data_IF_780272953396
#
_entry.id   IF_780272953396
#
_cell.length_a   1.000
_cell.length_b   1.000
_cell.length_c   1.000
_cell.angle_alpha   90.00
_cell.angle_beta   90.00
_cell.angle_gamma   90.00
#
_symmetry.space_group_name_H-M   'P 1'
#
loop_
_entity.id
_entity.type
_entity.pdbx_description
1 polymer ?
#
# COMPACT_ATOMS: atom_id res chain seq x y z
N UNK A 1 66.21 1.51 33.46
CA UNK A 1 64.99 1.39 32.81
C UNK A 1 65.23 2.75 32.23
N UNK A 2 65.18 3.01 31.03
CA UNK A 2 66.02 3.85 29.83
C UNK A 2 64.17 4.35 29.57
N UNK A 3 64.17 5.42 29.33
CA UNK A 3 62.83 6.15 29.12
C UNK A 3 62.96 6.70 27.67
N UNK A 4 62.27 5.91 26.50
CA UNK A 4 62.72 6.89 25.03
C UNK A 4 61.73 7.93 24.99
N UNK A 5 62.33 9.11 25.45
CA UNK A 5 61.95 10.23 25.38
C UNK A 5 61.54 10.92 23.83
N UNK A 6 60.46 10.25 23.42
CA UNK A 6 59.55 10.98 22.06
C UNK A 6 60.25 11.94 21.51
N UNK A 7 61.01 12.06 20.10
CA UNK A 7 61.03 12.93 19.07
C UNK A 7 59.37 12.82 18.56
N UNK A 8 58.17 13.10 19.32
CA UNK A 8 56.70 12.92 18.56
C UNK A 8 56.91 14.84 18.44
N UNK A 9 57.26 15.55 19.06
CA UNK A 9 56.62 17.12 19.00
C UNK A 9 56.40 17.69 18.09
N UNK A 10 57.34 17.74 16.49
CA UNK A 10 56.99 17.82 14.98
C UNK A 10 56.28 17.35 14.24
N UNK A 11 56.08 15.73 14.62
CA UNK A 11 55.28 14.70 13.68
C UNK A 11 54.04 15.18 14.07
N UNK A 12 53.22 15.48 15.36
CA UNK A 12 51.88 15.41 15.71
C UNK A 12 51.57 17.00 15.16
N UNK A 13 52.49 17.71 14.98
CA UNK A 13 51.88 18.75 14.39
C UNK A 13 51.25 19.13 12.71
N UNK A 14 52.68 18.20 12.11
CA UNK A 14 51.74 17.95 10.70
C UNK A 14 51.03 17.33 10.47
N UNK A 15 50.73 15.96 11.32
CA UNK A 15 49.56 15.08 11.11
C UNK A 15 48.51 15.78 11.79
N UNK A 16 48.49 16.99 12.68
CA UNK A 16 47.79 17.46 13.10
C UNK A 16 47.27 18.70 11.79
N UNK A 17 47.81 19.27 11.05
CA UNK A 17 47.79 19.74 10.05
C UNK A 17 47.13 19.37 8.56
N UNK A 18 47.31 17.71 8.56
CA UNK A 18 46.86 16.97 7.30
C UNK A 18 45.35 16.12 8.21
N UNK A 19 44.68 16.37 9.25
CA UNK A 19 43.97 15.13 9.88
C UNK A 19 43.17 16.50 9.31
N UNK A 20 43.29 17.59 10.26
CA UNK A 20 42.43 18.96 10.12
C UNK A 20 41.25 18.86 8.54
N UNK A 21 41.92 19.11 7.64
CA UNK A 21 41.63 19.94 6.33
C UNK A 21 41.15 18.06 6.08
N UNK A 22 41.18 17.14 6.40
CA UNK A 22 40.82 15.66 5.83
C UNK A 22 39.38 15.28 6.61
N UNK A 23 39.17 15.80 7.91
CA UNK A 23 38.33 15.89 8.79
C UNK A 23 37.39 16.62 8.29
N UNK A 24 37.24 17.86 7.74
CA UNK A 24 36.91 19.02 7.43
C UNK A 24 36.03 18.57 6.04
N UNK A 25 36.69 18.08 5.12
CA UNK A 25 36.17 17.35 3.74
C UNK A 25 35.72 16.29 4.20
N UNK A 26 35.45 15.80 4.87
CA UNK A 26 34.85 14.18 5.66
C UNK A 26 33.29 14.61 5.74
N UNK A 27 33.39 15.88 7.34
CA UNK A 27 32.00 16.41 7.51
C UNK A 27 31.44 16.82 6.34
N UNK A 28 32.22 17.77 5.37
CA UNK A 28 31.17 18.23 4.42
C UNK A 28 31.01 17.66 2.97
N UNK A 29 31.85 16.54 2.96
CA UNK A 29 30.84 15.08 2.48
C UNK A 29 29.72 14.68 2.94
N UNK A 30 29.99 14.16 3.96
CA UNK A 30 28.75 13.69 5.06
C UNK A 30 27.31 14.15 4.87
N UNK A 31 27.65 15.73 5.32
CA UNK A 31 26.94 17.18 5.12
C UNK A 31 26.22 17.26 4.20
N UNK A 32 26.43 16.76 2.65
CA UNK A 32 26.02 17.10 1.75
C UNK A 32 25.03 15.84 1.12
N UNK A 33 25.94 14.53 1.29
CA UNK A 33 25.27 13.31 0.93
C UNK A 33 24.08 12.98 1.89
N UNK A 34 23.96 13.50 3.05
CA UNK A 34 23.01 13.18 4.19
C UNK A 34 22.00 14.40 2.97
N UNK A 35 22.09 15.64 2.83
CA UNK A 35 21.21 16.30 2.17
C UNK A 35 20.18 15.50 0.91
N UNK A 36 21.36 15.00 0.33
CA UNK A 36 20.79 14.12 -0.86
C UNK A 36 19.82 12.90 -0.47
N UNK A 37 20.23 12.42 0.69
CA UNK A 37 19.48 11.24 1.06
C UNK A 37 18.12 11.92 1.94
N UNK A 38 18.00 13.17 2.63
CA UNK A 38 17.06 13.03 3.24
C UNK A 38 15.66 13.81 1.53
N UNK A 39 16.25 14.79 0.53
CA UNK A 39 15.77 14.74 -0.13
C UNK A 39 15.13 13.76 -0.88
N UNK A 40 15.83 12.73 -1.17
CA UNK A 40 15.16 11.45 -2.08
C UNK A 40 14.59 10.73 -0.78
N UNK A 41 14.58 10.42 0.50
CA UNK A 41 13.27 10.22 1.10
C UNK A 41 11.89 11.11 0.82
N UNK A 42 12.21 12.58 1.17
CA UNK A 42 11.41 13.29 1.07
C UNK A 42 10.57 13.44 0.05
N UNK A 43 11.40 12.81 -1.70
CA UNK A 43 10.05 12.41 -2.72
C UNK A 43 9.25 11.39 -2.41
N UNK A 44 10.58 10.39 -2.56
CA UNK A 44 9.83 8.85 -1.62
C UNK A 44 8.71 9.28 -0.96
N UNK A 45 8.50 9.24 -0.06
CA UNK A 45 7.25 9.84 0.83
C UNK A 45 6.28 10.48 0.31
N UNK A 46 6.37 11.72 -0.53
CA UNK A 46 5.62 12.69 -1.59
C UNK A 46 4.84 11.62 -2.35
N UNK A 47 5.88 10.78 -3.21
CA UNK A 47 5.10 9.55 -3.85
C UNK A 47 4.26 8.66 -3.55
N UNK A 48 4.40 8.56 -2.10
CA UNK A 48 4.10 6.83 -1.77
C UNK A 48 2.36 7.42 -1.12
N UNK A 49 2.43 8.71 -0.34
CA UNK A 49 1.30 9.65 0.24
C UNK A 49 0.20 9.60 -1.39
N UNK A 50 1.02 10.33 -2.43
CA UNK A 50 0.49 10.72 -3.35
C UNK A 50 -0.57 9.13 -3.93
N UNK A 51 0.26 8.47 -4.07
CA UNK A 51 -0.13 6.96 -5.12
C UNK A 51 -1.22 6.54 -4.05
N UNK A 52 -1.08 6.54 -2.67
CA UNK A 52 -2.22 6.07 -1.35
C UNK A 52 -3.39 6.76 -1.85
N UNK A 53 -3.48 8.01 -1.29
CA UNK A 53 -4.16 8.84 -1.34
C UNK A 53 -5.34 8.80 -2.99
N UNK A 54 -4.48 8.57 -3.72
CA UNK A 54 -5.22 8.12 -5.17
C UNK A 54 -5.81 6.79 -5.33
N UNK A 55 -5.31 5.79 -4.55
CA UNK A 55 -5.95 4.66 -4.43
C UNK A 55 -7.29 4.91 -4.00
N UNK A 56 -7.51 5.48 -2.65
CA UNK A 56 -8.38 6.01 -1.64
C UNK A 56 -9.52 6.96 -2.67
N UNK A 57 -9.18 7.44 -4.00
CA UNK A 57 -10.28 8.26 -4.71
C UNK A 57 -10.33 9.34 -4.48
N UNK A 58 -9.23 10.36 -3.49
CA UNK A 58 -8.91 11.22 -3.05
C UNK A 58 -8.62 12.35 -4.38
N UNK A 59 -8.99 13.56 -4.77
CA UNK A 59 -8.51 14.88 -6.10
C UNK A 59 -7.61 14.89 -5.40
N UNK A 60 -7.09 14.68 -7.24
CA UNK A 60 -5.39 15.59 -7.43
C UNK A 60 -4.97 16.97 -7.08
N UNK A 61 -6.47 17.52 -6.74
CA UNK A 61 -5.90 19.14 -6.17
C UNK A 61 -5.92 19.24 -4.96
N UNK A 62 -6.12 18.38 -4.25
CA UNK A 62 -6.03 18.65 -2.28
C UNK A 62 -4.30 17.94 -1.60
N UNK A 63 -3.28 17.49 -3.01
CA UNK A 63 -1.96 17.25 -2.23
C UNK A 63 -0.91 18.14 -2.70
N UNK A 64 -0.97 18.75 -1.60
CA UNK A 64 -0.27 19.68 -1.02
C UNK A 64 1.74 18.81 -1.62
N UNK A 65 2.45 19.22 -2.51
CA UNK A 65 3.74 18.63 -2.74
C UNK A 65 4.42 19.67 -2.23
N UNK A 66 5.46 19.53 -1.44
CA UNK A 66 6.05 20.25 -1.01
C UNK A 66 7.11 21.31 -1.74
N UNK A 67 7.41 22.72 -1.74
CA UNK A 67 7.75 23.40 -2.24
C UNK A 67 9.03 23.13 -3.10
N UNK A 68 8.54 23.14 -4.85
CA UNK A 68 9.78 22.63 -5.29
C UNK A 68 10.07 21.30 -5.63
N UNK A 69 8.79 20.66 -5.17
CA UNK A 69 8.59 19.06 -5.86
C UNK A 69 7.65 19.35 -6.76
N UNK A 70 7.61 18.87 -8.01
CA UNK A 70 6.64 18.56 -9.39
C UNK A 70 5.61 17.10 -9.00
N UNK A 71 4.52 16.71 -8.70
CA UNK A 71 3.92 15.54 -8.41
C UNK A 71 3.07 15.25 -9.93
N UNK A 72 2.98 13.99 -9.77
CA UNK A 72 2.19 13.58 -11.23
C UNK A 72 1.10 11.99 -10.85
N UNK A 73 0.48 12.08 -10.92
CA UNK A 73 -0.01 10.83 -11.11
C UNK A 73 -1.05 10.32 -12.36
N UNK A 74 -0.70 9.17 -12.73
CA UNK A 74 -1.81 8.37 -13.53
C UNK A 74 -2.59 7.35 -12.55
N UNK A 75 -3.43 7.25 -13.60
CA UNK A 75 -3.92 5.87 -13.25
C UNK A 75 -4.47 4.86 -14.70
N UNK A 76 -4.24 3.48 -14.28
CA UNK A 76 -4.40 3.03 -15.60
C UNK A 76 -5.18 1.88 -15.29
N UNK A 77 -5.77 1.15 -16.18
CA UNK A 77 -6.78 -0.16 -15.56
C UNK A 77 -5.42 -1.14 -16.24
N UNK A 78 -6.01 -2.24 -15.34
CA UNK A 78 -4.69 -3.26 -15.10
C UNK A 78 -5.27 -4.64 -15.70
N UNK A 79 -5.59 -4.81 -16.65
CA UNK A 79 -5.47 -6.33 -17.50
C UNK A 79 -4.52 -6.78 -17.44
N UNK A 80 -5.09 -8.32 -17.84
CA UNK A 80 -4.50 -9.34 -17.85
C UNK A 80 -3.39 -10.06 -17.36
N UNK A 81 -3.75 -9.63 -15.83
CA UNK A 81 -2.64 -10.04 -14.48
C UNK A 81 -3.09 -11.67 -14.61
N UNK A 82 -4.14 -12.18 -14.79
CA UNK A 82 -4.21 -13.51 -14.77
C UNK A 82 -4.03 -14.22 -15.88
N UNK A 83 -3.69 -15.09 -16.15
CA UNK A 83 -3.83 -16.11 -17.30
C UNK A 83 -5.00 -16.04 -17.56
N UNK A 84 -5.06 -16.28 -19.44
CA UNK A 84 -6.48 -16.30 -19.97
C UNK A 84 -7.80 -17.24 -19.41
N UNK A 85 -7.28 -18.27 -18.53
CA UNK A 85 -8.61 -19.17 -18.60
C UNK A 85 -8.91 -18.75 -16.22
N UNK A 86 -8.34 -17.83 -16.10
CA UNK A 86 -8.56 -17.32 -14.62
C UNK A 86 -9.25 -15.82 -15.24
N UNK A 87 -9.14 -14.79 -16.32
CA UNK A 87 -9.68 -13.36 -16.48
C UNK A 87 -10.84 -13.84 -16.01
N UNK A 88 -11.76 -14.24 -16.19
CA UNK A 88 -13.60 -14.18 -15.92
C UNK A 88 -13.29 -14.47 -14.13
N UNK A 89 -12.56 -14.80 -13.35
CA UNK A 89 -12.71 -14.55 -11.97
C UNK A 89 -12.11 -13.15 -11.85
N UNK A 90 -10.66 -13.12 -12.18
CA UNK A 90 -10.26 -11.65 -11.91
C UNK A 90 -11.46 -10.49 -12.16
N UNK A 91 -11.56 -10.60 -13.48
CA UNK A 91 -12.94 -9.59 -13.53
C UNK A 91 -13.86 -9.43 -12.77
N UNK A 92 -14.43 -10.45 -11.87
CA UNK A 92 -15.47 -10.75 -11.51
C UNK A 92 -14.95 -10.50 -10.30
N UNK A 93 -13.72 -10.86 -9.31
CA UNK A 93 -13.17 -10.92 -7.88
C UNK A 93 -13.31 -9.08 -7.90
N UNK A 94 -12.39 -8.49 -9.05
CA UNK A 94 -11.75 -7.23 -8.97
C UNK A 94 -12.43 -5.92 -9.81
N UNK A 95 -13.42 -6.49 -10.81
CA UNK A 95 -14.34 -5.77 -11.62
C UNK A 95 -13.40 -4.72 -12.41
N UNK A 96 -14.16 -3.92 -13.02
CA UNK A 96 -13.06 -3.15 -14.11
C UNK A 96 -12.52 -1.66 -12.71
N UNK A 97 -12.71 -2.06 -11.41
CA UNK A 97 -12.06 -1.54 -10.45
C UNK A 97 -10.42 -1.78 -10.18
N UNK A 98 -10.32 -2.67 -10.72
CA UNK A 98 -8.71 -3.21 -10.45
C UNK A 98 -7.58 -1.94 -11.30
N UNK A 99 -7.42 -1.43 -10.98
CA UNK A 99 -6.41 0.45 -11.57
C UNK A 99 -5.02 0.16 -11.12
N UNK A 100 -3.80 0.30 -11.58
CA UNK A 100 -2.87 0.71 -11.13
C UNK A 100 -2.71 2.28 -11.31
N UNK A 101 -2.53 2.39 -9.91
CA UNK A 101 -2.26 3.94 -9.62
C UNK A 101 -0.78 3.93 -9.34
N UNK A 102 -0.37 5.00 -10.44
CA UNK A 102 0.93 5.49 -10.30
C UNK A 102 1.01 6.87 -10.01
N UNK A 103 1.88 7.07 -9.14
CA UNK A 103 2.59 8.69 -8.35
C UNK A 103 3.79 8.73 -9.18
N UNK A 104 4.18 9.82 -9.20
CA UNK A 104 5.90 9.80 -9.53
C UNK A 104 5.97 11.41 -9.06
N UNK A 105 7.07 11.64 -8.20
CA UNK A 105 7.58 13.00 -7.29
C UNK A 105 8.46 12.87 -7.85
N UNK A 106 9.26 14.33 -8.15
CA UNK A 106 10.65 14.88 -8.76
C UNK A 106 10.73 16.25 -8.15
N UNK A 107 12.27 16.16 -7.85
CA UNK A 107 13.03 18.05 -7.03
C UNK A 107 14.12 17.95 -8.53
N UNK A 108 14.33 19.09 -8.26
CA UNK A 108 15.45 19.23 -9.10
C UNK A 108 16.48 20.20 -7.82
N UNK A 109 17.61 19.66 -7.76
CA UNK A 109 18.62 20.51 -6.64
C UNK A 109 19.64 21.15 -7.70
N UNK A 110 20.12 22.10 -7.62
CA UNK A 110 21.15 22.51 -7.93
C UNK A 110 22.42 22.02 -7.06
N UNK A 111 23.10 21.20 -8.09
CA UNK A 111 24.82 20.82 -7.90
C UNK A 111 25.54 21.65 -7.80
N UNK A 112 25.80 21.76 -6.34
CA UNK A 112 26.59 22.87 -6.12
C UNK A 112 28.19 23.04 -6.59
N UNK A 113 28.17 22.18 -7.24
CA UNK A 113 30.13 22.05 -7.69
C UNK A 113 29.83 21.69 -9.36
N UNK A 114 28.45 21.91 -10.03
CA UNK A 114 28.23 21.97 -11.51
C UNK A 114 27.12 22.52 -11.70
N UNK A 115 26.93 23.22 -12.46
CA UNK A 115 25.97 24.04 -13.19
C UNK A 115 24.94 23.56 -13.66
N UNK A 116 24.83 21.89 -13.49
CA UNK A 116 23.76 21.13 -13.84
C UNK A 116 23.05 20.66 -12.62
N UNK A 117 21.78 20.97 -12.87
CA UNK A 117 20.73 20.58 -12.02
C UNK A 117 20.52 18.91 -11.54
N UNK A 118 20.53 18.47 -10.45
CA UNK A 118 20.22 16.72 -10.06
C UNK A 118 18.89 16.86 -10.08
N UNK A 119 18.13 15.74 -11.08
CA UNK A 119 16.46 15.60 -10.68
C UNK A 119 16.80 14.16 -10.05
N UNK A 120 15.90 14.30 -8.96
CA UNK A 120 15.59 13.46 -8.12
C UNK A 120 14.33 13.23 -8.50
N UNK A 121 14.07 11.90 -8.80
CA UNK A 121 12.60 11.40 -9.06
C UNK A 121 12.29 10.07 -8.72
N UNK A 122 11.25 9.72 -8.19
CA UNK A 122 10.33 8.44 -7.02
C UNK A 122 9.09 8.38 -7.68
N UNK A 123 9.04 7.19 -8.36
CA UNK A 123 7.73 6.89 -9.42
C UNK A 123 7.07 5.81 -7.72
N UNK A 124 6.01 5.31 -7.13
CA UNK A 124 5.33 4.56 -6.71
C UNK A 124 4.00 4.06 -7.45
N UNK A 125 4.03 2.52 -7.49
CA UNK A 125 3.18 1.88 -8.09
C UNK A 125 1.89 1.46 -6.83
N UNK A 126 0.75 1.41 -6.86
CA UNK A 126 -0.23 1.12 -5.92
C UNK A 126 -1.53 0.28 -7.12
N UNK A 127 -1.76 -0.92 -6.48
CA UNK A 127 -3.19 -1.33 -7.16
C UNK A 127 -4.02 -0.88 -6.35
N UNK A 128 -5.39 0.07 -7.00
CA UNK A 128 -6.42 0.33 -6.45
C UNK A 128 -7.67 -0.77 -6.94
N UNK A 129 -8.82 -1.21 -5.73
CA UNK A 129 -9.31 -2.32 -6.56
C UNK A 129 -9.45 -3.56 -6.52
N UNK A 130 -8.06 -3.89 -5.73
CA UNK A 130 -7.48 -4.88 -5.73
C UNK A 130 -8.19 -6.29 -4.45
N UNK A 131 -10.16 -5.78 -4.43
CA UNK A 131 -10.71 -6.65 -3.37
C UNK A 131 -10.69 -6.10 -2.12
N UNK A 132 -10.36 -4.63 -2.12
CA UNK A 132 -11.12 -4.17 -0.51
C UNK A 132 -12.87 -3.68 -0.89
N UNK A 133 -13.60 -4.15 0.32
CA UNK A 133 -14.97 -4.07 0.04
C UNK A 133 -15.08 -2.74 1.31
N UNK A 134 -16.09 -1.74 0.66
CA UNK A 134 -16.45 -0.61 1.98
C UNK A 134 -16.77 -1.27 3.16
N UNK A 135 -17.01 -2.12 3.61
CA UNK A 135 -17.58 -2.67 4.52
C UNK A 135 -18.72 -4.21 4.48
N UNK A 136 -19.54 -4.47 5.28
CA UNK A 136 -19.99 -5.80 5.05
C UNK A 136 -20.68 -6.13 4.15
N UNK A 137 -21.52 -5.30 3.80
CA UNK A 137 -22.87 -5.19 3.17
C UNK A 137 -22.24 -4.92 1.60
N UNK A 138 -21.18 -4.13 1.66
CA UNK A 138 -20.43 -4.66 0.27
C UNK A 138 -19.67 -5.72 -0.35
N UNK A 139 -19.03 -6.21 0.84
CA UNK A 139 -18.61 -7.38 0.80
C UNK A 139 -19.53 -8.57 0.61
N UNK A 140 -20.30 -8.90 1.49
CA UNK A 140 -21.57 -9.95 0.83
C UNK A 140 -22.29 -9.83 -0.45
N UNK A 141 -22.96 -8.24 -0.75
CA UNK A 141 -23.19 -8.21 -2.11
C UNK A 141 -22.44 -8.54 -3.33
N UNK A 142 -20.46 -8.41 -2.88
CA UNK A 142 -19.50 -8.78 -4.37
C UNK A 142 -19.24 -10.41 -3.98
N UNK A 143 -19.73 -11.33 -2.43
CA UNK A 143 -19.59 -12.57 -2.96
C UNK A 143 -20.89 -13.49 -3.40
N UNK A 144 -21.86 -12.86 -2.88
CA UNK A 144 -23.78 -12.99 -3.17
C UNK A 144 -23.41 -13.06 -4.61
N UNK A 145 -23.11 -12.18 -5.64
CA UNK A 145 -22.78 -11.89 -6.79
C UNK A 145 -21.86 -12.45 -7.73
N UNK A 146 -20.63 -13.47 -7.13
CA UNK A 146 -19.62 -13.97 -7.89
C UNK A 146 -20.02 -15.15 -8.52
N UNK A 147 -20.75 -15.51 -9.69
CA UNK A 147 -21.16 -16.61 -10.29
C UNK A 147 -20.60 -17.58 -9.94
N UNK A 148 -18.96 -17.32 -10.76
CA UNK A 148 -18.15 -18.25 -10.66
C UNK A 148 -17.76 -19.31 -9.78
N UNK A 149 -17.06 -17.80 -8.79
CA UNK A 149 -16.35 -18.73 -7.55
C UNK A 149 -17.26 -19.17 -6.60
N UNK A 150 -18.15 -18.35 -6.63
CA UNK A 150 -19.26 -18.25 -5.12
C UNK A 150 -20.53 -19.53 -5.27
N UNK A 151 -21.15 -18.68 -6.21
CA UNK A 151 -22.70 -18.77 -6.49
C UNK A 151 -22.81 -20.45 -7.08
N UNK A 152 -22.19 -21.13 -7.64
CA UNK A 152 -22.10 -22.30 -7.96
C UNK A 152 -22.13 -23.19 -7.13
N UNK A 153 -20.76 -23.05 -6.32
CA UNK A 153 -20.51 -23.86 -5.06
C UNK A 153 -21.36 -23.73 -4.30
N UNK A 154 -22.29 -22.79 -4.32
CA UNK A 154 -23.38 -22.71 -3.14
C UNK A 154 -24.72 -23.69 -3.58
N UNK A 155 -24.72 -22.64 -4.96
CA UNK A 155 -26.05 -23.27 -5.60
C UNK A 155 -25.56 -25.00 -5.39
N UNK A 156 -24.78 -25.80 -5.70
CA UNK A 156 -24.59 -27.06 -5.58
C UNK A 156 -24.59 -27.28 -3.80
N UNK A 157 -23.87 -26.99 -2.90
CA UNK A 157 -23.98 -26.86 -1.80
C UNK A 157 -25.12 -27.15 -0.84
N UNK A 158 -25.98 -25.99 -1.11
CA UNK A 158 -27.43 -25.52 -0.92
C UNK A 158 -28.93 -26.25 -1.63
N UNK A 159 -28.40 -26.97 -2.51
CA UNK A 159 -29.29 -28.46 -3.13
C UNK A 159 -29.46 -29.52 -2.00
N UNK A 160 -27.84 -29.73 -1.65
CA UNK A 160 -27.45 -31.17 -0.90
C UNK A 160 -27.79 -31.04 0.50
N UNK A 161 -27.64 -29.23 1.33
CA UNK A 161 -28.43 -29.21 2.16
C UNK A 161 -29.44 -29.44 2.30
N UNK A 162 -30.28 -28.63 1.23
CA UNK A 162 -32.07 -28.76 1.50
C UNK A 162 -32.46 -30.34 1.37
N UNK A 163 -31.68 -31.33 0.74
CA UNK A 163 -32.06 -32.14 0.77
C UNK A 163 -32.11 -33.42 2.05
N UNK A 164 -30.60 -33.43 2.72
CA UNK A 164 -30.42 -33.42 3.89
C UNK A 164 -30.91 -32.86 5.34
N UNK A 165 -31.96 -31.81 5.30
CA UNK A 165 -31.89 -31.02 5.96
C UNK A 165 -33.32 -31.79 7.23
N UNK A 166 -34.31 -32.40 6.57
CA UNK A 166 -35.24 -33.28 6.99
C UNK A 166 -34.91 -34.44 7.83
N UNK A 167 -33.50 -34.80 7.55
CA UNK A 167 -33.27 -36.24 7.72
C UNK A 167 -32.36 -35.55 9.27
N UNK A 168 -31.76 -34.47 8.87
CA UNK A 168 -30.94 -33.83 10.19
C UNK A 168 -31.79 -33.41 11.26
N UNK A 169 -32.85 -32.42 10.96
CA UNK A 169 -33.59 -31.87 11.81
C UNK A 169 -34.11 -33.02 12.32
N UNK A 170 -34.63 -34.55 12.03
CA UNK A 170 -35.38 -35.45 12.76
C UNK A 170 -34.55 -35.71 13.79
N UNK A 171 -33.12 -36.16 13.14
CA UNK A 171 -31.65 -36.51 14.12
C UNK A 171 -31.90 -35.74 15.38
N UNK A 172 -31.51 -34.70 14.87
CA UNK A 172 -31.01 -33.58 16.20
C UNK A 172 -32.28 -32.98 16.96
N UNK A 173 -33.44 -33.25 16.58
CA UNK A 173 -34.64 -32.68 17.64
C UNK A 173 -34.75 -33.20 18.83
N UNK A 174 -34.61 -34.16 19.34
CA UNK A 174 -34.88 -35.19 20.48
C UNK A 174 -33.59 -34.46 21.37
N UNK A 175 -32.12 -33.65 20.83
CA UNK A 175 -31.27 -32.94 21.51
C UNK A 175 -31.55 -31.45 21.58
N UNK A 176 -32.70 -30.74 21.06
CA UNK A 176 -33.17 -29.47 21.20
C UNK A 176 -32.11 -28.45 20.32
N UNK A 177 -31.24 -29.24 19.29
CA UNK A 177 -30.07 -28.81 18.32
C UNK A 177 -31.30 -27.75 17.58
N UNK A 178 -30.77 -26.29 16.90
CA UNK A 178 -31.17 -25.45 16.22
C UNK A 178 -31.29 -26.16 14.74
N UNK A 179 -32.07 -26.51 14.10
CA UNK A 179 -32.25 -27.06 12.75
C UNK A 179 -30.91 -26.47 11.63
N UNK A 180 -30.87 -27.25 11.02
CA UNK A 180 -29.67 -26.77 10.16
C UNK A 180 -29.92 -25.54 9.34
N UNK A 181 -29.11 -24.52 9.60
CA UNK A 181 -29.04 -23.00 8.97
C UNK A 181 -28.48 -23.10 7.32
N UNK A 182 -29.34 -22.74 6.48
CA UNK A 182 -29.08 -22.68 5.15
C UNK A 182 -28.70 -21.10 4.74
N UNK A 183 -28.77 -20.29 5.83
CA UNK A 183 -28.18 -19.06 5.73
C UNK A 183 -26.19 -18.91 6.34
N UNK A 184 -25.58 -19.37 4.95
CA UNK A 184 -24.04 -19.33 5.70
C UNK A 184 -23.52 -18.16 5.20
N UNK A 185 -24.49 -17.14 4.60
CA UNK A 185 -23.75 -15.87 4.27
C UNK A 185 -23.70 -14.62 5.36
N UNK A 186 -24.84 -15.18 6.06
CA UNK A 186 -25.14 -13.66 7.48
C UNK A 186 -24.66 -14.60 8.55
N UNK A 187 -24.06 -14.95 8.55
CA UNK A 187 -22.69 -15.84 9.23
C UNK A 187 -21.44 -14.89 9.11
N UNK A 188 -21.18 -14.07 8.19
CA UNK A 188 -20.13 -13.39 8.01
C UNK A 188 -20.00 -12.28 8.17
N UNK A 189 -21.74 -11.59 8.49
CA UNK A 189 -21.74 -10.23 8.67
C UNK A 189 -21.06 -9.67 9.48
N UNK A 190 -21.01 -9.77 10.54
CA UNK A 190 -19.95 -9.11 12.02
C UNK A 190 -18.35 -9.47 11.90
N UNK A 191 -17.97 -9.70 10.42
CA UNK A 191 -16.40 -10.69 10.20
C UNK A 191 -15.51 -9.18 9.58
N UNK A 192 -15.83 -8.05 9.22
CA UNK A 192 -14.97 -6.81 9.23
C UNK A 192 -15.33 -5.91 9.93
N UNK A 193 -13.95 -5.74 10.45
CA UNK A 193 -13.92 -4.67 11.66
C UNK A 193 -15.10 -3.17 11.62
N UNK A 194 -15.43 -3.33 13.03
CA UNK A 194 -16.66 -2.28 13.01
C UNK A 194 -16.14 -0.83 12.57
N UNK A 195 -14.80 -0.55 12.93
CA UNK A 195 -14.26 0.70 12.19
C UNK A 195 -14.38 1.03 10.61
N UNK A 196 -14.88 0.52 10.09
CA UNK A 196 -14.69 0.08 8.75
C UNK A 196 -15.76 0.72 8.25
N UNK A 197 -17.10 0.45 8.93
CA UNK A 197 -18.08 0.52 8.41
C UNK A 197 -18.42 2.27 8.91
N UNK A 198 -17.94 3.24 7.47
CA UNK A 198 -18.09 4.79 7.40
C UNK A 198 -19.98 4.93 7.30
N UNK A 199 -20.07 5.59 8.65
CA UNK A 199 -21.49 6.15 8.92
C UNK A 199 -21.69 7.24 8.12
N UNK A 200 -22.03 7.08 6.76
CA UNK A 200 -22.62 7.67 5.34
C UNK A 200 -24.08 8.07 6.20
N UNK A 201 -24.20 9.13 7.42
CA UNK A 201 -25.39 10.06 7.48
C UNK A 201 -24.76 11.05 7.79
N UNK A 202 -24.96 11.94 6.38
CA UNK A 202 -24.57 13.08 6.04
C UNK A 202 -24.07 13.37 4.59
N UNK A 203 -25.09 13.23 3.85
CA UNK A 203 -25.17 14.12 2.73
C UNK A 203 -26.71 13.67 1.96
N UNK A 204 -27.64 14.86 2.56
CA UNK A 204 -29.22 14.82 2.40
C UNK A 204 -29.79 15.59 2.92
N UNK A 205 -29.33 17.17 2.99
CA UNK A 205 -30.51 18.13 2.56
C UNK A 205 -29.59 19.13 1.24
#
# INVERSE_FOLDING_TARGET
>A
MNRIRTRQQGQALIEALLMLPLLALLLWAASWIGGLQFTAQEVAQASRKAAMAGALGQPSQNQHAPSGTALSRNASALPGIAPAQVTALQDEWFGAELKLMTATASTARRDRDNAAWLRIARRTHVASGAGYAHGDTDAQRRIGRAPTSWRRAESASLAEARRLKPVVDRLDGPWRRPGLSLDWLSEWADVVPADRLSNRKGAGK
#
